data_IF_272803705189
#
_entry.id   IF_272803705189
#
_cell.length_a   1.000
_cell.length_b   1.000
_cell.length_c   1.000
_cell.angle_alpha   90.00
_cell.angle_beta   90.00
_cell.angle_gamma   90.00
#
_symmetry.space_group_name_H-M   'P 1'
#
loop_
_entity.id
_entity.type
_entity.pdbx_description
1 polymer ?
#
# COMPACT_ATOMS: atom_id res chain seq x y z
N UNK A 1 -7.59 -4.55 -16.71
CA UNK A 1 -6.73 -5.61 -16.80
C UNK A 1 -5.94 -6.05 -18.40
N UNK A 2 -6.38 -5.75 -19.36
CA UNK A 2 -5.96 -5.81 -20.66
C UNK A 2 -5.17 -4.63 -20.95
N UNK A 3 -5.18 -3.95 -20.53
CA UNK A 3 -4.18 -2.49 -21.23
C UNK A 3 -2.77 -3.35 -19.99
N UNK A 4 -2.84 -3.44 -19.22
CA UNK A 4 -1.70 -3.91 -18.07
C UNK A 4 -1.17 -5.08 -18.82
N UNK A 5 -1.41 -6.03 -19.35
CA UNK A 5 -1.01 -7.36 -20.23
C UNK A 5 -0.19 -6.90 -21.09
N UNK A 6 -0.50 -6.02 -22.58
CA UNK A 6 -0.13 -5.65 -23.62
C UNK A 6 1.31 -4.60 -23.00
N UNK A 7 0.96 -4.20 -21.89
CA UNK A 7 2.18 -3.17 -21.33
C UNK A 7 3.27 -4.44 -20.90
N UNK A 8 3.62 -5.25 -20.98
CA UNK A 8 4.65 -6.12 -20.25
C UNK A 8 5.01 -6.76 -21.44
N UNK A 9 5.53 -6.13 -22.52
CA UNK A 9 5.96 -7.15 -23.73
C UNK A 9 7.62 -5.74 -23.76
N UNK A 10 8.77 -6.89 -23.25
CA UNK A 10 9.76 -6.10 -23.66
C UNK A 10 9.96 -6.05 -22.00
N UNK A 11 9.65 -6.39 -20.98
CA UNK A 11 10.16 -5.91 -19.88
C UNK A 11 11.25 -6.86 -19.18
N UNK A 12 12.18 -6.50 -18.40
CA UNK A 12 12.92 -7.22 -17.85
C UNK A 12 12.32 -7.60 -16.55
N UNK A 13 12.18 -8.97 -15.73
CA UNK A 13 12.06 -9.00 -14.35
C UNK A 13 12.86 -9.16 -13.42
N UNK A 14 13.01 -8.52 -12.33
CA UNK A 14 13.76 -8.05 -11.27
C UNK A 14 12.72 -8.35 -10.12
N UNK A 15 13.67 -8.85 -8.68
CA UNK A 15 13.53 -9.52 -7.86
C UNK A 15 13.01 -8.05 -6.76
N UNK A 16 12.17 -7.75 -6.24
CA UNK A 16 11.60 -6.78 -5.09
C UNK A 16 12.87 -5.84 -4.51
N UNK A 17 13.67 -8.03 -3.73
CA UNK A 17 14.63 -7.43 -2.94
C UNK A 17 15.79 -6.55 -3.62
N UNK A 18 15.70 -6.86 -5.11
CA UNK A 18 16.85 -6.16 -5.45
C UNK A 18 17.23 -4.99 -6.05
N UNK A 19 15.79 -4.61 -5.44
CA UNK A 19 15.25 -3.01 -6.35
C UNK A 19 14.99 -2.30 -4.67
N UNK A 20 14.82 -2.44 -3.77
CA UNK A 20 14.40 -1.75 -2.18
C UNK A 20 15.15 -2.34 -1.23
N UNK A 21 15.30 -1.64 0.39
CA UNK A 21 15.22 -1.99 0.75
C UNK A 21 14.32 -2.57 2.03
N UNK A 22 14.29 -3.41 2.65
CA UNK A 22 13.21 -4.33 3.38
C UNK A 22 13.59 -4.67 4.72
N UNK A 23 12.70 -3.94 5.58
CA UNK A 23 12.88 -4.18 6.86
C UNK A 23 11.33 -4.37 7.65
N UNK A 24 11.07 -4.38 9.19
CA UNK A 24 10.06 -3.99 9.36
C UNK A 24 10.10 -3.19 11.18
N UNK A 25 9.42 -3.17 11.63
CA UNK A 25 9.29 -1.82 13.06
C UNK A 25 9.35 -2.79 13.70
N UNK A 26 9.83 -2.20 14.82
CA UNK A 26 10.08 -3.32 15.80
C UNK A 26 9.15 -3.13 17.33
N UNK A 27 8.21 -1.90 16.99
CA UNK A 27 7.41 -2.01 18.28
C UNK A 27 6.34 -2.94 18.36
N UNK A 28 5.39 -3.05 19.29
CA UNK A 28 4.17 -3.30 19.57
C UNK A 28 3.28 -2.69 19.15
N UNK A 29 1.94 -3.94 18.74
CA UNK A 29 0.77 -2.88 18.00
C UNK A 29 -0.07 -1.79 19.07
N UNK A 30 0.66 -2.00 20.64
CA UNK A 30 -0.38 -1.46 21.76
C UNK A 30 0.62 -0.12 21.94
N UNK A 31 1.76 0.22 21.41
CA UNK A 31 2.24 1.28 21.24
C UNK A 31 2.14 2.68 21.15
N UNK A 32 0.98 2.90 20.52
CA UNK A 32 -0.15 4.19 19.79
C UNK A 32 -0.40 4.51 20.92
N UNK A 33 -0.28 6.15 20.67
CA UNK A 33 -0.59 7.36 21.54
C UNK A 33 -1.37 8.13 21.11
N UNK A 34 -2.84 8.52 21.61
CA UNK A 34 -4.45 8.81 21.03
C UNK A 34 -3.90 10.17 20.25
N UNK A 35 -3.13 10.94 20.78
CA UNK A 35 -2.45 12.55 20.48
C UNK A 35 -1.21 12.37 19.99
N UNK A 36 -0.86 11.75 19.45
CA UNK A 36 0.51 10.98 19.01
C UNK A 36 1.27 12.36 18.04
N UNK A 37 2.38 12.40 17.32
CA UNK A 37 2.94 13.41 16.40
C UNK A 37 2.99 12.92 15.14
N UNK A 38 3.52 11.57 15.20
CA UNK A 38 3.61 10.97 13.78
C UNK A 38 3.10 9.51 13.90
N UNK A 39 2.41 9.05 12.59
CA UNK A 39 2.09 8.45 12.06
C UNK A 39 2.63 7.10 12.25
N UNK A 40 1.89 5.81 12.92
CA UNK A 40 2.22 4.55 13.58
C UNK A 40 1.39 3.49 12.69
N UNK A 41 2.59 3.30 11.62
CA UNK A 41 1.40 1.82 10.66
C UNK A 41 1.55 0.61 11.30
N UNK A 42 0.58 0.34 10.96
CA UNK A 42 0.03 -1.49 12.19
C UNK A 42 -0.05 -1.83 10.83
N UNK A 43 -1.20 -3.18 10.85
CA UNK A 43 -1.73 -4.33 10.33
C UNK A 43 -3.27 -3.75 10.15
N UNK A 44 -3.66 -2.16 10.59
CA UNK A 44 -5.16 -1.73 10.17
C UNK A 44 -4.33 -0.64 8.64
N UNK A 45 -5.71 -0.35 8.25
CA UNK A 45 -5.83 0.09 6.84
C UNK A 45 -5.33 1.31 6.81
N UNK A 46 -5.54 2.22 8.52
CA UNK A 46 -5.10 3.77 8.69
C UNK A 46 -4.36 3.32 9.54
N UNK A 47 -3.43 4.70 9.51
CA UNK A 47 -2.38 4.27 10.37
C UNK A 47 -2.97 4.81 11.77
N UNK A 48 -2.19 4.70 12.79
CA UNK A 48 -2.42 5.30 14.23
C UNK A 48 -1.20 6.31 14.53
N UNK A 49 -1.68 6.43 15.59
CA UNK A 49 -0.63 7.82 16.45
C UNK A 49 0.74 7.33 17.08
N UNK A 50 1.55 7.71 17.28
CA UNK A 50 2.94 7.89 18.45
C UNK A 50 3.87 8.99 18.32
N UNK A 51 4.38 9.59 19.85
CA UNK A 51 4.89 10.07 19.94
C UNK A 51 6.81 10.29 19.19
N UNK A 52 7.14 8.74 18.66
CA UNK A 52 8.31 8.74 18.47
C UNK A 52 8.34 8.20 16.87
N UNK A 53 9.33 8.48 16.21
CA UNK A 53 9.59 8.27 14.55
C UNK A 53 10.42 6.94 14.83
N UNK A 54 11.02 5.80 13.93
CA UNK A 54 11.82 5.19 13.54
C UNK A 54 12.29 5.49 12.00
N UNK A 55 11.88 5.95 11.03
CA UNK A 55 11.74 5.83 10.42
C UNK A 55 11.35 7.62 9.59
N UNK A 56 12.43 7.80 8.80
CA UNK A 56 12.08 9.53 7.73
C UNK A 56 12.54 9.14 6.61
N UNK A 57 11.49 8.27 5.28
CA UNK A 57 11.81 8.35 4.57
C UNK A 57 10.93 8.19 3.30
N UNK A 58 10.82 7.80 2.12
CA UNK A 58 9.89 7.55 1.41
C UNK A 58 9.31 5.87 1.68
N UNK A 59 8.61 5.57 1.81
CA UNK A 59 8.43 4.23 1.83
C UNK A 59 6.54 3.75 1.37
N UNK A 60 6.47 2.36 0.99
CA UNK A 60 5.59 1.47 0.89
C UNK A 60 5.86 0.52 1.91
N UNK A 61 4.46 0.79 2.87
CA UNK A 61 4.34 -0.06 4.03
C UNK A 61 3.31 -1.43 3.88
N UNK A 62 4.03 -2.97 4.14
CA UNK A 62 3.02 -3.59 4.22
C UNK A 62 2.73 -4.60 5.47
N UNK A 63 0.84 -4.85 5.32
CA UNK A 63 0.80 -5.38 6.35
C UNK A 63 1.00 -6.85 6.18
N UNK A 64 1.81 -7.38 7.06
CA UNK A 64 2.59 -9.06 7.36
C UNK A 64 1.39 -9.84 7.72
N UNK A 65 0.12 -9.20 8.39
CA UNK A 65 -0.78 -10.52 9.19
C UNK A 65 -1.86 -9.57 9.50
N UNK A 66 -3.04 -9.96 9.85
CA UNK A 66 -4.36 -10.21 10.03
C UNK A 66 -5.41 -9.92 9.18
N UNK A 67 -6.36 -9.27 8.89
CA UNK A 67 -7.14 -9.12 8.40
C UNK A 67 -6.96 -8.39 6.75
N UNK A 68 -6.14 -7.76 7.08
CA UNK A 68 -5.43 -6.90 6.13
C UNK A 68 -4.30 -6.98 5.19
N UNK A 69 -3.71 -8.79 5.28
CA UNK A 69 -2.82 -9.10 5.18
C UNK A 69 -2.15 -8.92 3.31
N UNK A 70 -1.53 -8.32 3.11
CA UNK A 70 -0.85 -7.60 2.03
C UNK A 70 -1.18 -6.35 1.44
N UNK A 71 -2.13 -5.72 2.21
CA UNK A 71 -2.29 -3.73 2.70
C UNK A 71 -1.24 -3.46 1.87
N UNK A 72 -1.17 -2.39 1.43
CA UNK A 72 -0.08 -1.32 0.81
C UNK A 72 -0.59 0.08 1.27
N UNK A 73 0.29 0.66 2.07
CA UNK A 73 0.00 1.76 2.61
C UNK A 73 1.49 3.16 1.84
N UNK A 74 0.87 4.01 1.48
CA UNK A 74 2.48 4.74 1.24
C UNK A 74 2.31 5.89 2.37
N UNK A 75 3.98 6.23 2.45
CA UNK A 75 3.73 7.57 3.31
C UNK A 75 5.40 8.37 3.00
N UNK A 76 5.21 9.01 3.26
CA UNK A 76 6.75 10.14 2.81
C UNK A 76 6.95 11.09 4.09
N UNK A 77 7.76 10.76 4.92
CA UNK A 77 8.11 11.48 5.94
C UNK A 77 8.73 10.62 7.19
N UNK A 78 8.63 10.92 8.59
CA UNK A 78 8.27 10.41 9.97
C UNK A 78 7.54 9.98 10.37
N UNK A 79 7.48 8.42 10.53
CA UNK A 79 7.06 7.66 11.21
C UNK A 79 7.41 6.84 12.15
N UNK A 80 6.58 5.70 12.57
CA UNK A 80 7.06 4.34 12.76
C UNK A 80 6.19 3.03 12.32
N UNK A 81 6.35 2.26 12.52
CA UNK A 81 5.98 0.61 12.38
C UNK A 81 6.12 0.04 13.78
N UNK A 82 5.07 -0.73 13.31
CA UNK A 82 4.41 -2.25 14.25
C UNK A 82 5.62 -3.37 13.68
N UNK A 83 5.93 -4.30 14.52
CA UNK A 83 6.90 -5.53 14.04
C UNK A 83 6.08 -6.14 12.94
N UNK A 84 5.48 -6.05 12.85
CA UNK A 84 4.59 -7.11 11.14
C UNK A 84 4.37 -6.33 10.55
N UNK A 85 4.35 -4.85 10.06
CA UNK A 85 4.44 -4.54 9.05
C UNK A 85 5.95 -4.42 8.54
N UNK A 86 5.73 -4.58 6.96
CA UNK A 86 7.54 -4.68 6.01
C UNK A 86 7.68 -3.04 5.70
N UNK A 87 8.64 -2.56 5.88
CA UNK A 87 8.90 -1.14 5.29
C UNK A 87 9.89 -1.31 4.12
N UNK A 88 9.26 -0.95 2.85
CA UNK A 88 10.09 -1.13 2.00
C UNK A 88 10.27 0.83 1.43
N UNK A 89 11.73 0.15 1.82
CA UNK A 89 12.08 1.83 0.85
C UNK A 89 13.17 2.22 0.13
N UNK A 90 13.75 3.31 -0.07
CA UNK A 90 14.88 2.99 -0.72
C UNK A 90 15.32 2.43 -2.64
N UNK A 91 14.30 2.66 -2.54
CA UNK A 91 13.51 2.41 -4.46
C UNK A 91 14.40 2.82 -5.58
N UNK A 92 14.83 1.53 -6.20
CA UNK A 92 15.78 2.33 -7.64
C UNK A 92 14.97 2.48 -8.52
N UNK A 93 13.59 1.76 -8.74
CA UNK A 93 12.62 2.28 -9.38
C UNK A 93 11.69 3.29 -8.86
N UNK A 94 10.99 3.07 -9.72
CA UNK A 94 9.46 4.52 -9.53
C UNK A 94 8.68 3.74 -8.42
N UNK A 95 8.97 4.31 -7.24
CA UNK A 95 7.88 3.90 -6.14
C UNK A 95 6.71 3.73 -6.67
N UNK A 96 6.11 4.69 -6.58
CA UNK A 96 4.20 4.45 -7.35
C UNK A 96 4.06 3.17 -8.57
N UNK A 97 4.80 3.74 -9.54
CA UNK A 97 5.05 2.44 -10.12
C UNK A 97 5.04 0.95 -9.48
N UNK A 98 6.10 0.60 -8.46
CA UNK A 98 6.27 -0.21 -8.07
C UNK A 98 4.75 -0.40 -7.09
N UNK A 99 4.18 0.45 -6.06
CA UNK A 99 3.01 0.21 -5.53
C UNK A 99 2.21 -0.74 -6.18
N UNK A 100 1.87 0.15 -7.82
CA UNK A 100 0.48 -0.29 -8.27
C UNK A 100 0.98 -1.81 -8.75
N UNK A 101 2.50 -2.11 -8.97
CA UNK A 101 2.97 -3.90 -9.29
C UNK A 101 2.39 -4.62 -8.32
N UNK A 102 2.86 -3.99 -7.44
CA UNK A 102 2.73 -4.67 -6.10
C UNK A 102 0.72 -5.39 -5.44
N UNK A 103 0.48 -4.07 -5.68
CA UNK A 103 -1.14 -4.13 -5.54
C UNK A 103 -1.84 -4.98 -6.48
N UNK A 104 -0.92 -5.46 -7.92
CA UNK A 104 -1.61 -6.67 -8.97
C UNK A 104 -0.95 -8.00 -8.37
N UNK A 105 0.45 -7.86 -8.34
CA UNK A 105 0.93 -9.31 -8.22
C UNK A 105 1.45 -9.80 -6.27
N UNK A 106 1.26 -8.83 -6.03
CA UNK A 106 1.17 -9.59 -4.18
C UNK A 106 -0.31 -10.89 -3.64
N UNK A 107 -1.11 -10.20 -3.74
CA UNK A 107 -2.26 -10.71 -3.59
C UNK A 107 -2.30 -12.48 -4.56
N UNK A 108 -1.13 -12.52 -5.60
CA UNK A 108 -1.76 -13.71 -6.28
C UNK A 108 -0.57 -14.31 -5.51
N UNK A 109 0.44 -13.91 -5.20
CA UNK A 109 2.23 -14.48 -4.57
C UNK A 109 1.33 -15.10 -2.98
N UNK A 110 1.03 -14.03 -1.92
CA UNK A 110 -0.46 -14.71 -0.91
C UNK A 110 -1.01 -15.59 -1.43
N UNK A 111 -1.99 -16.07 -2.19
CA UNK A 111 -2.60 -16.96 -2.53
C UNK A 111 -2.12 -18.04 -3.04
N UNK A 112 -0.90 -17.98 -4.26
CA UNK A 112 -0.18 -19.17 -3.86
C UNK A 112 0.40 -19.85 -2.93
N UNK A 113 1.12 -19.11 -1.66
CA UNK A 113 1.32 -19.92 -0.67
C UNK A 113 0.45 -20.06 0.53
N UNK A 114 -0.69 -19.21 0.64
CA UNK A 114 -2.13 -20.02 1.18
C UNK A 114 -2.23 -21.63 1.03
N UNK A 115 -1.93 -21.46 -0.38
CA UNK A 115 -2.62 -22.89 -1.02
C UNK A 115 -2.06 -23.94 -0.75
N UNK A 116 -0.31 -23.63 -0.47
CA UNK A 116 0.77 -24.65 0.12
C UNK A 116 1.05 -24.61 1.82
N UNK A 117 0.45 -23.36 2.49
CA UNK A 117 0.62 -23.59 3.69
C UNK A 117 -0.30 -22.82 4.41
N UNK A 118 -0.72 -23.31 5.81
CA UNK A 118 -1.89 -22.73 6.70
C UNK A 118 -1.21 -21.63 6.96
N UNK A 119 -0.61 -20.66 6.70
CA UNK A 119 0.29 -19.63 7.37
C UNK A 119 -0.44 -18.49 6.97
N UNK A 120 -1.26 -17.35 8.01
CA UNK A 120 -1.58 -16.56 8.19
C UNK A 120 -1.09 -15.21 8.09
N UNK A 121 0.38 -15.38 7.35
CA UNK A 121 0.95 -14.20 7.76
C UNK A 121 2.58 -13.90 6.69
N UNK A 122 2.88 -12.80 5.66
CA UNK A 122 3.87 -12.66 5.28
C UNK A 122 5.18 -13.10 5.54
N UNK A 123 5.98 -13.62 5.31
CA UNK A 123 7.18 -14.10 5.53
C UNK A 123 8.44 -13.21 4.46
N UNK A 124 9.84 -12.98 4.81
CA UNK A 124 10.49 -12.16 4.08
C UNK A 124 10.69 -12.57 2.64
N UNK A 125 10.59 -13.49 2.36
CA UNK A 125 11.16 -14.46 1.25
C UNK A 125 9.54 -14.07 0.45
N UNK A 126 8.44 -14.04 0.63
CA UNK A 126 7.64 -14.20 0.01
C UNK A 126 7.39 -12.17 -0.62
N UNK A 127 8.05 -11.54 -0.38
CA UNK A 127 8.39 -10.24 -0.60
C UNK A 127 9.72 -10.03 -1.38
N UNK A 128 10.69 -10.39 -0.85
CA UNK A 128 12.46 -10.20 -1.46
C UNK A 128 12.23 -11.02 -2.67
N UNK A 129 11.66 -12.34 -2.89
CA UNK A 129 11.77 -13.06 -4.08
C UNK A 129 10.70 -13.10 -5.27
N UNK A 130 9.85 -11.67 -4.65
CA UNK A 130 8.44 -11.72 -5.82
C UNK A 130 9.18 -10.97 -6.95
N UNK A 131 8.72 -11.26 -8.05
CA UNK A 131 9.26 -10.90 -9.33
C UNK A 131 8.45 -9.40 -10.07
N UNK A 132 8.51 -8.63 -10.13
CA UNK A 132 8.17 -7.71 -10.81
C UNK A 132 8.72 -7.11 -12.14
N UNK A 133 7.50 -6.95 -13.28
CA UNK A 133 8.23 -6.05 -14.80
C UNK A 133 8.48 -4.84 -14.11
N UNK A 134 10.03 -4.94 -14.95
CA UNK A 134 10.74 -3.54 -14.80
C UNK A 134 10.44 -2.70 -15.96
N UNK A 135 9.75 -2.08 -16.91
CA UNK A 135 9.72 -1.03 -18.18
C UNK A 135 10.71 0.04 -17.71
N UNK A 136 11.13 0.64 -19.18
CA UNK A 136 12.01 1.76 -18.97
C UNK A 136 11.42 2.56 -18.05
N UNK A 137 12.12 3.66 -17.94
CA UNK A 137 12.20 4.54 -16.63
C UNK A 137 10.69 5.69 -17.36
N UNK A 138 10.65 6.06 -18.18
CA UNK A 138 9.41 6.78 -18.94
C UNK A 138 8.34 6.09 -18.85
N UNK A 139 7.85 4.46 -19.13
CA UNK A 139 7.14 4.00 -19.03
C UNK A 139 6.45 3.47 -17.54
N UNK A 140 7.35 3.49 -16.33
CA UNK A 140 7.05 3.71 -15.41
C UNK A 140 6.75 4.83 -14.74
N UNK A 141 7.03 5.85 -15.23
CA UNK A 141 6.94 7.83 -14.68
C UNK A 141 5.27 7.80 -15.70
N UNK A 142 4.78 7.49 -16.90
CA UNK A 142 3.54 7.13 -17.60
C UNK A 142 2.54 6.37 -16.66
N UNK A 143 2.89 5.35 -16.60
CA UNK A 143 1.83 4.52 -15.60
C UNK A 143 1.15 4.82 -13.93
N UNK A 144 2.56 4.97 -13.57
CA UNK A 144 2.60 5.80 -11.92
C UNK A 144 1.22 7.19 -12.24
N UNK A 145 1.57 7.97 -12.77
CA UNK A 145 1.09 9.42 -13.11
C UNK A 145 -0.74 8.96 -13.40
N UNK A 146 -0.71 8.00 -14.55
CA UNK A 146 -1.90 7.53 -15.09
C UNK A 146 -2.91 7.06 -13.96
N UNK A 147 -2.58 6.06 -13.12
CA UNK A 147 -3.15 5.35 -12.18
C UNK A 147 -3.35 6.20 -10.77
N UNK A 148 -2.39 7.33 -10.71
CA UNK A 148 -2.34 8.39 -9.41
C UNK A 148 -3.58 9.23 -9.76
N UNK A 149 -3.99 9.71 -11.37
CA UNK A 149 -4.89 10.34 -11.82
C UNK A 149 -6.03 9.66 -11.90
N UNK A 150 -6.25 8.59 -11.92
CA UNK A 150 -7.49 7.57 -11.99
C UNK A 150 -7.54 7.59 -10.25
N UNK A 151 -6.99 7.16 -8.96
CA UNK A 151 -7.23 7.03 -7.90
C UNK A 151 -7.78 8.73 -7.61
N UNK A 152 -7.63 9.78 -7.98
CA UNK A 152 -7.59 11.02 -7.45
C UNK A 152 -9.27 11.43 -8.29
N UNK A 153 -9.56 11.04 -9.55
CA UNK A 153 -11.03 11.18 -9.72
C UNK A 153 -11.37 10.21 -8.87
N UNK A 154 -11.56 8.77 -8.60
CA UNK A 154 -11.86 8.05 -8.35
C UNK A 154 -12.55 8.54 -6.77
N UNK A 155 -11.59 9.16 -5.65
CA UNK A 155 -11.71 9.86 -4.33
C UNK A 155 -12.42 10.70 -4.74
N UNK A 156 -12.48 12.11 -5.52
CA UNK A 156 -13.37 12.58 -5.60
C UNK A 156 -15.06 12.49 -6.30
N UNK A 157 -14.72 11.55 -6.88
CA UNK A 157 -16.35 11.41 -7.03
C UNK A 157 -17.17 10.35 -5.51
N UNK A 158 -16.23 9.40 -5.17
CA UNK A 158 -16.31 8.84 -4.02
C UNK A 158 -16.80 10.11 -2.72
N UNK A 159 -16.61 11.36 -2.81
CA UNK A 159 -16.49 12.56 -1.87
C UNK A 159 -17.66 12.90 -2.29
N UNK A 160 -17.82 13.24 -3.59
CA UNK A 160 -19.52 13.96 -3.97
C UNK A 160 -20.60 13.12 -3.89
N UNK A 161 -20.29 11.66 -4.38
CA UNK A 161 -21.53 10.75 -4.15
C UNK A 161 -21.88 10.97 -2.62
N UNK A 162 -20.70 11.09 -1.81
CA UNK A 162 -21.25 11.15 -0.50
C UNK A 162 -21.46 12.37 0.17
N UNK A 163 -21.55 13.25 -0.34
CA UNK A 163 -22.18 14.59 -0.33
C UNK A 163 -23.61 14.56 -0.52
N UNK A 164 -23.51 13.95 -1.30
CA UNK A 164 -25.07 13.98 -2.49
C UNK A 164 -25.98 13.20 -1.63
N UNK A 165 -25.60 12.42 -0.40
CA UNK A 165 -26.38 11.27 0.66
C UNK A 165 -26.58 12.10 1.41
N UNK A 166 -25.49 12.74 1.98
CA UNK A 166 -25.77 13.77 3.36
C UNK A 166 -26.99 14.66 2.62
N UNK A 167 -26.67 15.31 1.50
CA UNK A 167 -27.86 16.16 1.05
C UNK A 167 -29.35 15.40 0.89
N UNK A 168 -29.57 14.89 0.57
CA UNK A 168 -30.74 13.69 0.39
C UNK A 168 -31.05 12.95 1.68
N UNK A 169 -30.43 12.83 2.89
CA UNK A 169 -30.58 12.28 3.99
C UNK A 169 -31.64 13.47 4.62
N UNK A 170 -30.24 15.02 4.76
CA UNK A 170 -31.06 16.24 5.13
C UNK A 170 -32.26 16.47 4.56
N UNK A 171 -32.79 16.36 3.16
CA UNK A 171 -34.11 16.61 2.74
C UNK A 171 -35.26 16.07 3.06
N UNK A 172 -35.05 14.64 3.50
CA UNK A 172 -35.93 13.72 3.78
C UNK A 172 -36.29 14.08 4.97
N UNK A 173 -35.13 14.30 6.01
CA UNK A 173 -35.62 14.77 7.44
C UNK A 173 -36.60 15.89 7.35
N UNK A 174 -36.55 17.38 6.59
CA UNK A 174 -37.43 18.15 6.39
C UNK A 174 -38.58 18.74 5.59
N UNK A 175 -38.74 17.32 5.23
CA UNK A 175 -40.11 16.73 4.02
C UNK A 175 -40.66 16.25 4.84
N UNK A 176 -40.57 15.28 5.99
CA UNK A 176 -41.12 14.25 6.65
C UNK A 176 -41.58 14.68 8.14
N UNK A 177 -40.60 15.78 9.11
CA UNK A 177 -40.96 15.84 10.02
C UNK A 177 -41.98 17.34 10.12
#
# INVERSE_FOLDING_TARGET
LVIFVKLQQGNTYVKLGDICQITTGKLDANAQVDNGIYPFFTCAEQPFKIDSFAFDTEALLISGNGANLGYINYYKGKFNAYQRTYVLDLFSENIQYIKWALKVLLPKRIAIEKSSSNTPYIVLSTLTDLRLPIPCKSKQSFIANLMQSLERKLSNQIAQYDSYNYLKQYLLRQMFI
#
